data_IF_378073325944
#
_entry.id   IF_378073325944
#
_cell.length_a   1.000
_cell.length_b   1.000
_cell.length_c   1.000
_cell.angle_alpha   90.00
_cell.angle_beta   90.00
_cell.angle_gamma   90.00
#
_symmetry.space_group_name_H-M   'P 1'
#
loop_
_entity.id
_entity.type
_entity.pdbx_description
1 polymer ?
#
# COMPACT_ATOMS: atom_id res chain seq x y z
N UNK A 1 -4.53 -13.55 14.12
CA UNK A 1 -4.23 -13.16 12.72
C UNK A 1 -5.41 -11.95 12.90
N UNK A 2 -6.90 -11.43 13.22
CA UNK A 2 -7.58 -10.54 12.72
C UNK A 2 -6.85 -9.22 13.87
N UNK A 3 -6.58 -9.41 15.20
CA UNK A 3 -6.05 -8.62 15.56
C UNK A 3 -4.47 -7.52 15.23
N UNK A 4 -3.69 -8.12 14.78
CA UNK A 4 -2.76 -8.04 13.59
C UNK A 4 -2.72 -7.30 12.48
N UNK A 5 -3.95 -7.71 12.02
CA UNK A 5 -4.71 -7.24 10.43
C UNK A 5 -4.99 -5.99 10.90
N UNK A 6 -5.97 -5.54 11.90
CA UNK A 6 -6.30 -4.34 12.25
C UNK A 6 -5.15 -3.50 12.59
N UNK A 7 -4.51 -3.89 13.48
CA UNK A 7 -3.03 -2.85 13.86
C UNK A 7 -2.42 -2.42 12.36
N UNK A 8 -2.06 -3.39 11.21
CA UNK A 8 -1.67 -3.34 10.55
C UNK A 8 -2.23 -2.31 9.64
N UNK A 9 -3.92 -2.59 9.57
CA UNK A 9 -4.24 -1.06 8.94
C UNK A 9 -4.50 -0.02 9.59
N UNK A 10 -4.58 0.31 10.93
CA UNK A 10 -4.08 1.40 11.67
C UNK A 10 -3.41 2.18 11.30
N UNK A 11 -2.06 1.22 11.28
CA UNK A 11 -0.86 1.54 11.05
C UNK A 11 -0.50 2.66 9.51
N UNK A 12 -1.44 1.88 8.47
CA UNK A 12 -1.43 2.65 6.85
C UNK A 12 -2.20 3.80 7.41
N UNK A 13 -3.14 4.50 7.96
CA UNK A 13 -4.25 5.18 7.88
C UNK A 13 -3.53 6.42 8.59
N UNK A 14 -2.36 6.29 9.79
CA UNK A 14 -1.64 6.85 10.60
C UNK A 14 -0.08 7.11 10.42
N UNK A 15 0.36 7.19 9.26
CA UNK A 15 2.19 7.41 9.48
C UNK A 15 2.71 7.93 10.59
N UNK A 16 3.24 6.75 11.10
CA UNK A 16 3.73 7.20 13.06
C UNK A 16 5.01 6.25 12.76
N UNK A 17 6.14 6.72 13.84
CA UNK A 17 6.99 6.13 14.55
C UNK A 17 6.78 3.93 14.41
N UNK A 18 5.89 3.86 15.23
CA UNK A 18 4.74 2.13 14.99
C UNK A 18 5.51 2.05 13.65
N UNK A 19 5.01 2.74 12.43
CA UNK A 19 4.72 2.27 11.07
C UNK A 19 6.46 1.81 10.84
N UNK A 20 7.57 2.65 11.22
CA UNK A 20 8.88 2.07 10.70
C UNK A 20 8.99 1.09 11.83
N UNK A 21 8.53 0.12 12.61
CA UNK A 21 8.32 -0.47 13.53
C UNK A 21 8.05 -2.32 12.82
N UNK A 22 6.98 -1.85 12.07
CA UNK A 22 6.41 -3.10 10.66
C UNK A 22 7.61 -4.17 10.38
N UNK A 23 8.83 -4.02 10.72
CA UNK A 23 9.50 -5.17 10.53
C UNK A 23 9.16 -6.44 10.85
N UNK A 24 8.35 -6.49 11.21
CA UNK A 24 7.38 -7.99 12.31
C UNK A 24 5.74 -8.44 11.71
N UNK A 25 4.95 -7.56 10.93
CA UNK A 25 3.70 -8.09 10.42
C UNK A 25 4.16 -9.26 9.87
N UNK A 26 3.69 -10.08 10.36
CA UNK A 26 3.27 -11.49 9.94
C UNK A 26 2.70 -11.83 8.87
N UNK A 27 3.50 -12.60 7.62
CA UNK A 27 3.15 -12.77 5.95
C UNK A 27 1.42 -12.81 6.35
N UNK A 28 0.35 -13.28 6.86
CA UNK A 28 -0.76 -13.37 6.98
C UNK A 28 -1.26 -12.03 7.00
N UNK A 29 -0.74 -10.94 7.56
CA UNK A 29 -1.60 -9.80 8.07
C UNK A 29 -1.44 -9.04 6.65
N UNK A 30 -0.11 -8.78 5.79
CA UNK A 30 -0.08 -8.29 4.59
C UNK A 30 -0.93 -8.93 3.47
N UNK A 31 -1.07 -9.89 3.61
CA UNK A 31 -1.40 -10.45 2.76
C UNK A 31 -3.32 -10.64 2.78
N UNK A 32 -3.71 -10.66 3.88
CA UNK A 32 -4.98 -10.11 4.23
C UNK A 32 -5.21 -8.55 3.88
N UNK A 33 -4.66 -7.58 4.17
CA UNK A 33 -4.64 -6.32 3.70
C UNK A 33 -4.71 -6.20 2.38
N UNK A 34 -3.84 -6.77 1.36
CA UNK A 34 -3.62 -6.74 -0.36
C UNK A 34 -5.05 -7.35 -0.67
N UNK A 35 -5.46 -8.65 0.23
CA UNK A 35 -6.98 -8.93 -0.14
C UNK A 35 -8.06 -8.04 0.03
N UNK A 36 -7.95 -7.42 1.07
CA UNK A 36 -8.97 -6.62 1.77
C UNK A 36 -8.91 -5.58 0.63
N UNK A 37 -7.73 -4.83 0.41
CA UNK A 37 -7.75 -3.78 -0.65
C UNK A 37 -8.21 -4.13 -1.61
N UNK A 38 -7.72 -5.49 -2.68
CA UNK A 38 -8.43 -5.67 -3.87
C UNK A 38 -9.97 -5.65 -3.77
N UNK A 39 -10.60 -6.08 -2.96
CA UNK A 39 -11.56 -6.87 -2.89
C UNK A 39 -12.56 -5.61 -2.69
N UNK A 40 -12.11 -4.14 -1.71
CA UNK A 40 -12.87 -3.00 -2.19
C UNK A 40 -12.40 -2.13 -2.94
N UNK A 41 -11.19 -2.22 -4.40
CA UNK A 41 -11.26 -1.36 -5.05
C UNK A 41 -11.94 -2.23 -6.28
N UNK A 42 -12.36 -3.67 -6.47
CA UNK A 42 -13.06 -4.65 -7.59
C UNK A 42 -14.81 -4.30 -7.01
N UNK A 43 -15.17 -3.84 -6.01
CA UNK A 43 -16.03 -3.75 -5.26
C UNK A 43 -16.45 -1.73 -5.96
N UNK A 44 -15.37 -1.24 -5.90
CA UNK A 44 -16.08 -0.33 -5.90
C UNK A 44 -15.86 -0.08 -7.71
N UNK A 45 -15.15 -0.93 -8.31
CA UNK A 45 -15.37 -0.59 -9.34
C UNK A 45 -16.11 -1.38 -10.12
N UNK A 46 -17.35 -2.28 -9.74
CA UNK A 46 -17.72 -2.79 -9.76
C UNK A 46 -19.39 -1.95 -9.68
N UNK A 47 -19.43 -1.46 -9.16
CA UNK A 47 -20.60 -0.06 -8.58
C UNK A 47 -20.29 0.54 -9.74
N UNK A 48 -19.72 1.52 -10.22
CA UNK A 48 -18.91 2.23 -11.08
C UNK A 48 -19.22 2.05 -12.77
N UNK A 49 -18.99 0.76 -13.23
CA UNK A 49 -19.01 0.26 -14.37
C UNK A 49 -20.16 -0.49 -14.94
N UNK A 50 -21.17 -0.46 -14.20
CA UNK A 50 -22.14 -1.49 -14.54
C UNK A 50 -22.40 -2.97 -14.52
N UNK A 51 -23.64 -3.48 -13.10
CA UNK A 51 -23.58 -4.06 -13.31
C UNK A 51 -24.18 -5.53 -14.22
N UNK A 52 -24.12 -5.17 -15.66
CA UNK A 52 -24.74 -6.26 -16.89
C UNK A 52 -24.31 -7.37 -16.72
N UNK A 53 -22.70 -7.53 -16.29
CA UNK A 53 -21.84 -8.76 -16.47
C UNK A 53 -22.33 -10.00 -16.03
N UNK A 54 -21.62 -11.24 -16.35
CA UNK A 54 -21.95 -12.23 -15.53
C UNK A 54 -20.90 -12.11 -14.16
N UNK A 55 -21.81 -11.18 -13.32
CA UNK A 55 -20.81 -11.09 -12.01
C UNK A 55 -19.65 -11.58 -11.17
N UNK A 56 -20.16 -13.11 -11.31
CA UNK A 56 -18.97 -14.14 -10.77
C UNK A 56 -17.35 -14.41 -11.55
N UNK A 57 -17.73 -14.13 -12.89
CA UNK A 57 -16.56 -14.23 -13.36
C UNK A 57 -15.63 -12.95 -13.86
N UNK A 58 -16.47 -12.15 -13.74
CA UNK A 58 -16.55 -10.61 -13.48
C UNK A 58 -15.15 -10.31 -12.40
N UNK A 59 -15.99 -10.46 -11.37
CA UNK A 59 -15.36 -10.02 -10.04
C UNK A 59 -13.71 -11.11 -9.70
N UNK A 60 -13.92 -12.02 -10.43
CA UNK A 60 -12.80 -13.09 -10.51
C UNK A 60 -11.76 -12.62 -10.66
N UNK A 61 -12.05 -12.82 -12.03
CA UNK A 61 -11.06 -11.97 -12.84
C UNK A 61 -10.48 -10.56 -12.77
N UNK A 62 -11.32 -9.88 -12.47
CA UNK A 62 -10.99 -7.81 -12.01
C UNK A 62 -10.42 -8.32 -10.85
N UNK A 63 -10.89 -8.75 -10.04
CA UNK A 63 -9.90 -8.90 -8.41
C UNK A 63 -8.54 -9.40 -8.54
N UNK A 64 -8.54 -10.24 -9.54
CA UNK A 64 -6.86 -11.05 -10.21
C UNK A 64 -5.85 -9.84 -10.54
N UNK A 65 -6.42 -9.09 -11.59
CA UNK A 65 -5.67 -8.16 -12.58
C UNK A 65 -5.05 -7.25 -11.23
N UNK A 66 -6.36 -6.90 -11.04
CA UNK A 66 -6.49 -5.64 -9.37
C UNK A 66 -5.23 -5.81 -8.48
N UNK A 67 -5.08 -7.08 -7.94
CA UNK A 67 -4.25 -7.57 -7.19
C UNK A 67 -2.90 -7.87 -8.06
N UNK A 68 -2.24 -8.08 -8.87
CA UNK A 68 -0.92 -7.95 -9.28
C UNK A 68 -0.83 -6.34 -9.98
N UNK A 69 -1.66 -5.72 -10.00
CA UNK A 69 -1.17 -4.16 -10.40
C UNK A 69 -1.10 -3.64 -9.36
N UNK A 70 -1.50 -4.12 -8.16
CA UNK A 70 -1.72 -3.62 -7.19
C UNK A 70 -0.06 -4.14 -6.10
N UNK A 71 0.48 -5.60 -6.44
CA UNK A 71 1.24 -6.42 -5.99
C UNK A 71 2.59 -5.51 -6.61
N UNK A 72 2.60 -5.40 -8.14
CA UNK A 72 2.97 -4.25 -8.78
C UNK A 72 3.57 -3.15 -8.72
N UNK A 73 2.41 -2.47 -7.57
CA UNK A 73 2.65 -1.14 -7.26
C UNK A 73 3.59 -1.17 -5.90
N UNK A 74 3.09 -2.13 -4.99
CA UNK A 74 4.19 -2.27 -3.72
C UNK A 74 5.73 -2.59 -3.92
N UNK A 75 5.66 -4.04 -4.95
CA UNK A 75 7.10 -4.09 -5.47
C UNK A 75 7.98 -2.70 -5.68
N UNK A 76 7.37 -1.73 -6.66
CA UNK A 76 7.76 -0.25 -7.13
C UNK A 76 8.04 0.27 -5.34
N UNK A 77 7.16 0.48 -4.52
CA UNK A 77 7.33 1.21 -3.62
C UNK A 77 8.52 0.11 -2.50
N UNK A 78 8.55 -0.85 -2.82
CA UNK A 78 9.01 -1.49 -1.94
C UNK A 78 10.97 -1.22 -2.44
N UNK A 79 10.94 -0.74 -3.80
CA UNK A 79 12.01 -0.27 -4.15
C UNK A 79 12.47 0.95 -3.74
N UNK A 80 11.44 1.70 -3.82
CA UNK A 80 11.55 3.45 -3.63
C UNK A 80 12.13 3.64 -2.06
N UNK A 81 11.46 2.64 -1.18
CA UNK A 81 12.14 2.54 0.48
C UNK A 81 13.40 1.84 0.21
N UNK A 82 13.77 0.55 0.11
CA UNK A 82 14.85 1.07 -0.17
C UNK A 82 15.98 1.38 -0.34
N UNK A 83 15.73 2.00 -1.77
CA UNK A 83 16.50 3.77 -2.34
C UNK A 83 16.54 4.72 -1.25
N UNK A 84 15.47 5.17 -0.43
CA UNK A 84 15.17 6.16 0.63
C UNK A 84 15.97 5.78 1.69
N UNK A 85 16.09 4.58 2.22
CA UNK A 85 16.66 3.88 3.49
C UNK A 85 18.70 3.60 3.23
N UNK A 86 18.75 3.27 1.99
CA UNK A 86 19.82 3.48 1.26
C UNK A 86 20.51 4.79 1.73
N UNK A 87 19.97 5.81 0.96
CA UNK A 87 20.31 6.87 1.31
C UNK A 87 20.55 7.72 2.45
N UNK A 88 19.32 7.32 3.35
CA UNK A 88 19.24 8.39 4.29
C UNK A 88 20.14 7.70 5.70
N UNK A 89 20.49 6.01 5.80
CA UNK A 89 20.92 5.76 6.72
C UNK A 89 21.96 4.80 5.95
N UNK A 90 22.84 5.05 5.00
CA UNK A 90 23.66 4.33 4.25
C UNK A 90 23.87 2.68 4.12
N UNK A 91 22.51 2.19 4.78
CA UNK A 91 22.12 1.13 4.81
C UNK A 91 20.94 0.46 4.12
N UNK A 92 20.59 -0.46 2.83
CA UNK A 92 19.61 -0.61 2.84
C UNK A 92 18.58 -1.70 3.91
N UNK A 93 17.33 -1.32 3.93
CA UNK A 93 16.46 -1.92 4.74
C UNK A 93 16.19 -3.56 4.15
N UNK A 94 16.57 -4.63 4.71
CA UNK A 94 16.31 -5.72 4.60
C UNK A 94 14.60 -6.02 3.65
N UNK A 95 14.97 -6.78 2.43
CA UNK A 95 13.47 -7.35 1.78
C UNK A 95 12.26 -7.38 2.81
N UNK A 96 12.15 -8.34 4.00
CA UNK A 96 11.36 -8.75 4.83
C UNK A 96 10.68 -7.62 5.82
N UNK A 97 11.50 -6.46 5.58
CA UNK A 97 10.92 -4.97 5.54
C UNK A 97 10.60 -4.36 5.23
N UNK A 98 10.84 -3.88 4.15
CA UNK A 98 10.91 -2.53 3.03
C UNK A 98 9.15 -3.25 2.38
N UNK A 99 9.14 -4.80 2.11
CA UNK A 99 7.81 -4.70 1.32
C UNK A 99 6.62 -4.64 2.53
N UNK A 100 6.90 -5.25 3.61
CA UNK A 100 5.15 -4.75 4.71
C UNK A 100 5.18 -3.99 4.87
N UNK A 101 6.00 -2.88 4.75
CA UNK A 101 6.45 -1.43 5.13
C UNK A 101 5.43 -0.87 3.59
N UNK A 102 5.82 -0.93 2.90
CA UNK A 102 5.47 -0.89 1.34
C UNK A 102 4.07 -0.90 1.13
N UNK A 103 3.55 -2.52 1.53
CA UNK A 103 1.91 -2.90 1.58
C UNK A 103 1.49 -1.84 2.39
N UNK A 104 1.66 -1.50 3.91
CA UNK A 104 1.13 -0.92 4.86
C UNK A 104 1.10 0.82 4.29
N UNK A 105 1.70 1.41 3.31
CA UNK A 105 1.70 2.87 3.09
C UNK A 105 1.42 2.90 1.49
N UNK A 106 1.03 2.44 0.88
CA UNK A 106 0.22 1.90 -0.10
C UNK A 106 -1.17 1.81 -0.08
N UNK A 107 -1.63 0.89 1.06
CA UNK A 107 -3.16 0.79 1.15
C UNK A 107 -4.31 2.42 0.84
N UNK A 108 -3.80 3.22 1.70
CA UNK A 108 -4.75 4.48 1.97
C UNK A 108 -4.44 5.35 0.45
N UNK A 109 -3.24 5.51 0.08
CA UNK A 109 -3.55 6.11 -1.39
C UNK A 109 -3.79 5.39 -2.44
N UNK A 110 -3.16 3.78 -2.47
CA UNK A 110 -4.41 3.03 -3.50
C UNK A 110 -5.72 3.15 -3.63
N UNK A 111 -6.65 3.34 -2.52
CA UNK A 111 -8.11 3.58 -2.05
C UNK A 111 -8.18 4.77 -2.46
N UNK A 112 -7.29 5.61 -2.52
CA UNK A 112 -7.97 7.32 -2.77
C UNK A 112 -7.77 7.54 -3.91
N UNK A 113 -7.03 6.94 -4.87
CA UNK A 113 -6.70 6.65 -6.14
C UNK A 113 -7.20 6.29 -7.05
N UNK A 114 -7.93 5.23 -6.61
CA UNK A 114 -9.46 4.28 -7.49
C UNK A 114 -10.30 5.87 -7.04
N UNK A 115 -10.95 5.74 -5.95
CA UNK A 115 -11.87 6.97 -6.04
C UNK A 115 -11.88 8.10 -6.50
N UNK A 116 -10.59 8.75 -6.63
CA UNK A 116 -10.25 9.99 -7.46
C UNK A 116 -10.62 9.69 -8.43
N UNK A 117 -10.08 8.38 -9.52
CA UNK A 117 -10.06 8.46 -10.98
C UNK A 117 -11.60 8.32 -11.05
N UNK A 118 -12.45 7.91 -10.15
CA UNK A 118 -13.90 7.37 -10.55
C UNK A 118 -14.32 8.84 -10.51
N UNK A 119 -14.30 9.88 -9.38
CA UNK A 119 -14.55 10.77 -9.14
C UNK A 119 -14.65 12.27 -9.84
N UNK A 120 -12.80 12.15 -10.06
CA UNK A 120 -12.31 13.49 -11.13
C UNK A 120 -11.10 12.74 -11.64
N UNK A 121 -11.15 11.83 -13.03
CA UNK A 121 -9.73 11.44 -13.52
C UNK A 121 -8.94 12.54 -13.81
N UNK A 122 -8.82 14.06 -13.90
CA UNK A 122 -7.71 15.05 -13.77
C UNK A 122 -7.59 15.20 -12.40
N UNK A 123 -7.83 14.43 -11.58
CA UNK A 123 -7.03 14.43 -9.97
C UNK A 123 -6.55 13.51 -9.48
N UNK A 124 -6.21 12.13 -10.65
CA UNK A 124 -6.13 11.17 -10.27
C UNK A 124 -3.96 11.34 -9.71
N UNK A 125 -3.44 12.16 -10.43
CA UNK A 125 -2.36 12.41 -10.39
C UNK A 125 -1.78 13.12 -8.48
N UNK A 126 -3.26 13.63 -7.81
CA UNK A 126 -3.45 13.47 -6.70
C UNK A 126 -2.77 12.41 -5.52
N UNK A 127 -3.76 11.34 -6.25
CA UNK A 127 -3.22 10.23 -5.36
C UNK A 127 -1.87 9.26 -5.56
N UNK A 128 -1.10 9.91 -6.58
CA UNK A 128 0.03 9.52 -7.10
C UNK A 128 1.21 10.32 -6.10
N UNK A 129 0.79 11.38 -5.91
CA UNK A 129 1.06 11.87 -5.20
C UNK A 129 1.36 11.79 -3.66
N UNK A 130 0.18 11.70 -3.13
CA UNK A 130 -0.20 11.01 -2.08
C UNK A 130 0.27 9.71 -1.45
N UNK A 131 0.64 8.82 -2.29
CA UNK A 131 1.43 7.84 -2.52
C UNK A 131 2.61 8.04 -2.10
N UNK A 132 3.33 8.63 -2.88
CA UNK A 132 4.70 9.01 -2.82
C UNK A 132 5.18 9.91 -1.56
N UNK A 133 3.93 10.70 -1.06
CA UNK A 133 3.73 11.10 0.41
C UNK A 133 4.16 10.46 1.45
N UNK A 134 2.97 9.25 1.09
CA UNK A 134 2.86 7.99 2.42
C UNK A 134 4.08 7.84 2.78
N UNK A 135 4.69 7.18 1.15
CA UNK A 135 5.62 6.07 1.50
C UNK A 135 7.24 6.87 1.87
N UNK A 136 7.51 8.10 1.66
CA UNK A 136 8.66 8.28 1.60
C UNK A 136 8.52 9.39 2.79
N UNK A 137 7.51 10.13 3.21
CA UNK A 137 7.60 11.27 4.52
C UNK A 137 7.83 10.44 5.64
N UNK A 138 7.68 9.05 6.14
CA UNK A 138 7.39 9.03 7.24
C UNK A 138 9.20 7.66 7.68
N UNK A 139 9.53 7.44 6.74
CA UNK A 139 10.85 7.24 6.45
C UNK A 139 11.99 8.12 6.75
N UNK A 140 11.65 9.57 6.60
CA UNK A 140 12.20 10.85 6.78
C UNK A 140 12.67 11.01 8.09
N UNK A 141 11.72 10.53 9.28
CA UNK A 141 11.56 9.88 10.67
C UNK A 141 12.29 9.67 11.04
N UNK A 142 12.98 8.56 10.02
CA UNK A 142 13.98 7.33 11.51
C UNK A 142 15.06 7.85 11.97
N UNK A 143 15.45 7.48 13.20
CA UNK A 143 16.86 8.66 13.46
C UNK A 143 18.18 8.10 13.00
N UNK A 144 18.65 8.76 12.05
CA UNK A 144 19.94 8.33 11.73
C UNK A 144 20.97 8.18 13.33
N UNK A 145 21.58 6.84 13.66
CA UNK A 145 22.47 6.94 14.46
C UNK A 145 24.02 7.71 14.11
N UNK A 146 24.26 8.63 14.11
CA UNK A 146 25.75 9.26 13.83
C UNK A 146 26.42 8.72 13.97
N UNK A 147 27.49 7.42 13.20
CA UNK A 147 28.56 7.16 13.78
C UNK A 147 29.88 8.09 13.84
N UNK A 148 29.81 8.66 15.49
CA UNK A 148 30.74 9.08 15.52
C UNK A 148 32.10 8.30 15.90
#
# INVERSE_FOLDING_TARGET
MFKTTIQFIRHSLYPSKQALRLRLAPLHAYMMASLVLTLTVTVLDYIVLQPNFFWPMWLFLHAFAIFFFYMGLVALSALLVQLVTKWRTKKMWPYRQAWPYAVAMSLIPTVSLVVLYHVSPSASWFGILLLFIYVVVPLSRIPIKRTS
#
